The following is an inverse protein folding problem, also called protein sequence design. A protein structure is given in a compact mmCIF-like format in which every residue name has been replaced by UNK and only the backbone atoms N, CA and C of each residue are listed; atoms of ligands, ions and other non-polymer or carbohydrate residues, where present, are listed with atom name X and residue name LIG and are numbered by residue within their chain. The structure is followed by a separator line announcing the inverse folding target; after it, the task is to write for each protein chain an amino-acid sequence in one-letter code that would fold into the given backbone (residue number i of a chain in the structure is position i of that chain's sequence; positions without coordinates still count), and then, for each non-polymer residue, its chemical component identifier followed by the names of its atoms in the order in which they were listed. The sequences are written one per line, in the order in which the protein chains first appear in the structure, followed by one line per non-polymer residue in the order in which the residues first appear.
data_IF_653013642801
#
_entry.id   IF_653013642801
#
_cell.length_a   1.000
_cell.length_b   1.000
_cell.length_c   1.000
_cell.angle_alpha   90.00
_cell.angle_beta   90.00
_cell.angle_gamma   90.00
#
_symmetry.space_group_name_H-M   'P 1'
#
loop_
_entity.id
_entity.type
_entity.pdbx_description
1 polymer ?
#
# COMPACT_ATOMS: atom_id res chain seq x y z
N UNK A 1 -15.57 -69.39 40.80
CA UNK A 1 -17.21 -68.59 40.30
C UNK A 1 -17.63 -68.13 41.42
N UNK A 2 -18.29 -67.08 41.78
CA UNK A 2 -19.02 -66.28 42.94
C UNK A 2 -18.05 -65.81 44.49
N UNK A 3 -17.95 -64.48 44.92
CA UNK A 3 -18.82 -63.78 45.02
C UNK A 3 -18.18 -62.46 45.85
N UNK A 4 -18.36 -61.56 45.24
CA UNK A 4 -18.65 -60.37 46.38
C UNK A 4 -17.79 -60.15 47.73
N UNK A 5 -17.06 -59.14 47.77
CA UNK A 5 -17.75 -57.96 48.81
C UNK A 5 -16.71 -56.57 48.77
N UNK A 6 -17.40 -55.00 49.16
CA UNK A 6 -16.83 -54.29 50.12
C UNK A 6 -15.42 -53.53 50.30
N UNK A 7 -15.60 -52.24 49.65
CA UNK A 7 -15.14 -51.10 50.22
C UNK A 7 -13.92 -50.99 51.58
N UNK A 8 -13.13 -50.14 51.85
CA UNK A 8 -12.71 -48.97 52.01
C UNK A 8 -11.45 -48.59 52.68
N UNK A 9 -11.06 -47.48 52.05
CA UNK A 9 -9.85 -46.46 52.33
C UNK A 9 -9.82 -45.98 53.42
N UNK A 10 -8.17 -46.50 53.59
CA UNK A 10 -7.83 -44.63 53.82
C UNK A 10 -6.30 -44.41 53.05
N UNK A 11 -6.20 -43.01 52.48
CA UNK A 11 -5.13 -42.05 52.68
C UNK A 11 -3.48 -42.78 52.86
N UNK A 12 -2.72 -42.00 52.33
CA UNK A 12 -2.33 -40.37 51.81
C UNK A 12 -0.43 -40.55 51.37
N UNK A 13 -0.24 -39.81 51.08
CA UNK A 13 1.07 -38.80 49.92
C UNK A 13 1.17 -38.23 48.81
N UNK A 14 0.75 -37.44 48.57
CA UNK A 14 1.22 -36.08 47.68
C UNK A 14 3.08 -36.38 47.70
N UNK A 15 3.57 -36.26 46.36
CA UNK A 15 4.36 -34.89 46.17
C UNK A 15 3.82 -34.03 45.10
N UNK A 16 3.66 -33.18 45.10
CA UNK A 16 3.76 -31.98 44.38
C UNK A 16 4.62 -31.54 43.03
N UNK A 17 3.85 -31.99 41.66
CA UNK A 17 4.82 -31.68 40.77
C UNK A 17 4.50 -30.42 40.64
N UNK A 18 5.62 -29.37 40.50
CA UNK A 18 5.47 -27.60 39.44
C UNK A 18 5.16 -27.76 38.28
N UNK A 19 4.46 -26.71 37.94
CA UNK A 19 4.03 -25.25 36.77
C UNK A 19 4.52 -26.35 35.82
N UNK A 20 3.44 -26.21 35.25
CA UNK A 20 3.32 -25.92 33.46
C UNK A 20 3.03 -24.48 32.92
N UNK A 21 3.72 -23.57 33.05
CA UNK A 21 3.83 -22.11 33.05
C UNK A 21 3.83 -22.00 31.50
N UNK A 22 2.72 -21.80 30.94
CA UNK A 22 2.36 -21.56 29.26
C UNK A 22 3.59 -20.77 28.89
N UNK A 23 5.15 -20.70 28.79
CA UNK A 23 5.56 -19.54 27.90
C UNK A 23 4.91 -18.71 27.01
N UNK A 24 4.18 -17.64 27.40
CA UNK A 24 4.17 -16.96 25.83
C UNK A 24 5.18 -16.13 25.40
N UNK A 25 5.34 -16.63 23.91
CA UNK A 25 6.24 -16.56 23.03
C UNK A 25 6.51 -15.03 22.73
N UNK A 26 6.52 -13.97 23.20
CA UNK A 26 6.94 -12.64 22.75
C UNK A 26 7.66 -12.90 21.84
N UNK A 27 6.98 -12.59 20.60
CA UNK A 27 7.64 -12.71 19.30
C UNK A 27 8.30 -11.12 19.34
N UNK A 28 9.19 -11.07 19.40
CA UNK A 28 10.12 -9.54 19.02
C UNK A 28 9.45 -8.54 17.96
N UNK A 29 9.17 -7.33 17.72
CA UNK A 29 8.94 -6.69 16.79
C UNK A 29 9.74 -7.17 15.42
N UNK A 30 10.58 -7.23 15.54
CA UNK A 30 11.83 -7.16 14.18
C UNK A 30 11.33 -8.96 13.61
N UNK A 31 10.54 -8.94 14.23
CA UNK A 31 10.27 -10.69 14.21
C UNK A 31 8.99 -10.70 12.98
N UNK A 32 8.05 -9.64 13.16
CA UNK A 32 6.84 -9.25 12.94
C UNK A 32 7.08 -8.58 11.34
N UNK A 33 8.31 -7.83 11.40
CA UNK A 33 9.04 -6.92 10.02
C UNK A 33 9.21 -7.62 9.32
N UNK A 34 10.31 -9.25 9.73
CA UNK A 34 10.75 -9.84 8.89
C UNK A 34 9.85 -10.51 7.76
N UNK A 35 8.44 -10.95 9.14
CA UNK A 35 7.78 -11.70 8.31
C UNK A 35 6.95 -10.89 7.24
N UNK A 36 6.68 -9.53 7.53
CA UNK A 36 5.86 -8.86 6.80
C UNK A 36 6.74 -8.86 5.11
N UNK A 37 8.01 -8.94 5.24
CA UNK A 37 8.62 -9.06 4.03
C UNK A 37 8.79 -10.02 3.21
N UNK A 38 8.00 -10.91 4.06
CA UNK A 38 8.20 -12.38 2.78
C UNK A 38 6.80 -12.83 2.10
N UNK A 39 5.62 -11.35 1.34
CA UNK A 39 4.88 -11.54 0.57
C UNK A 39 5.27 -11.49 -0.91
N UNK A 40 6.51 -10.22 -1.39
CA UNK A 40 6.82 -10.21 -2.28
C UNK A 40 8.05 -10.80 -2.62
N UNK A 41 8.08 -11.31 -4.12
CA UNK A 41 9.43 -11.54 -4.15
C UNK A 41 9.95 -10.67 -5.21
N UNK A 42 11.39 -10.44 -4.92
CA UNK A 42 12.19 -9.24 -5.37
C UNK A 42 12.05 -8.89 -6.94
N UNK A 43 11.40 -9.70 -7.65
CA UNK A 43 10.99 -9.38 -9.14
C UNK A 43 9.86 -8.51 -8.89
N UNK A 44 9.33 -9.13 -7.96
CA UNK A 44 7.59 -8.81 -7.91
C UNK A 44 7.49 -7.36 -7.96
N UNK A 45 8.24 -7.14 -6.41
CA UNK A 45 8.97 -5.48 -5.69
C UNK A 45 9.52 -4.65 -7.01
N UNK A 46 10.58 -4.84 -7.48
CA UNK A 46 11.03 -4.06 -8.58
C UNK A 46 10.15 -4.00 -9.96
N UNK A 47 9.12 -4.67 -10.43
CA UNK A 47 8.18 -4.52 -11.24
C UNK A 47 6.65 -3.86 -10.80
N UNK A 48 6.86 -3.49 -9.78
CA UNK A 48 5.65 -3.19 -9.07
C UNK A 48 6.59 -1.45 -9.31
N UNK A 49 7.24 -1.54 -8.89
CA UNK A 49 8.70 0.03 -8.59
C UNK A 49 8.38 0.59 -9.91
N UNK A 50 9.15 -0.26 -11.06
CA UNK A 50 9.27 0.61 -12.70
C UNK A 50 7.37 1.07 -12.82
N UNK A 51 6.78 0.08 -12.72
CA UNK A 51 4.96 0.20 -13.21
C UNK A 51 4.24 1.65 -12.29
N UNK A 52 4.60 1.82 -11.36
CA UNK A 52 4.06 3.27 -10.14
C UNK A 52 5.45 4.40 -11.06
N UNK A 53 6.16 4.21 -11.15
CA UNK A 53 7.44 4.86 -12.07
C UNK A 53 6.90 5.51 -13.08
N UNK A 54 6.79 4.82 -14.19
CA UNK A 54 5.87 5.63 -15.27
C UNK A 54 4.96 5.80 -14.93
N UNK A 55 4.04 5.25 -14.48
CA UNK A 55 2.59 6.17 -13.79
C UNK A 55 2.75 7.55 -13.01
N UNK A 56 3.78 7.66 -12.33
CA UNK A 56 4.23 8.81 -12.00
C UNK A 56 4.41 9.52 -12.93
N UNK A 57 5.32 9.20 -13.87
CA UNK A 57 6.35 10.53 -15.00
C UNK A 57 4.56 11.11 -16.20
N UNK A 58 3.84 10.15 -15.99
CA UNK A 58 2.60 10.27 -17.05
C UNK A 58 1.36 11.13 -16.01
N UNK A 59 1.39 10.76 -14.77
CA UNK A 59 0.38 11.87 -14.02
C UNK A 59 1.51 13.08 -14.10
N UNK A 60 2.96 13.37 -13.97
CA UNK A 60 3.83 14.41 -13.52
C UNK A 60 3.22 15.49 -15.07
N UNK A 61 3.05 14.94 -16.28
CA UNK A 61 3.20 15.09 -17.61
C UNK A 61 1.94 15.97 -17.28
N UNK A 62 0.64 15.32 -16.80
CA UNK A 62 -0.52 15.61 -16.83
C UNK A 62 -0.82 16.96 -16.16
N UNK A 63 -0.31 16.74 -14.90
CA UNK A 63 -0.19 17.92 -13.89
C UNK A 63 0.06 19.29 -14.92
N UNK A 64 1.32 18.90 -15.06
CA UNK A 64 2.36 20.19 -15.96
C UNK A 64 1.23 20.77 -16.82
N UNK A 65 0.57 19.69 -17.67
CA UNK A 65 -0.24 20.64 -18.63
C UNK A 65 -1.77 20.97 -17.96
N UNK A 66 -2.04 21.02 -16.69
CA UNK A 66 -3.14 21.34 -16.16
C UNK A 66 -2.60 22.29 -15.46
N UNK A 67 -1.84 22.50 -14.86
CA UNK A 67 -1.46 23.66 -14.24
C UNK A 67 -1.37 24.97 -15.43
N UNK A 68 -0.67 24.90 -16.92
CA UNK A 68 -1.02 25.78 -17.96
C UNK A 68 -2.20 25.84 -18.59
N UNK A 69 -3.15 25.23 -18.27
CA UNK A 69 -4.73 25.25 -18.19
C UNK A 69 -4.96 26.05 -17.67
N UNK A 70 -4.37 25.81 -16.17
CA UNK A 70 -5.13 26.60 -15.27
C UNK A 70 -4.80 28.28 -15.59
N UNK A 71 -3.24 28.31 -15.37
CA UNK A 71 -3.51 29.58 -16.22
C UNK A 71 -3.80 30.50 -17.07
N UNK A 72 -4.06 29.47 -18.52
CA UNK A 72 -4.73 30.52 -19.85
C UNK A 72 -6.36 30.61 -19.46
N UNK A 73 -6.75 30.04 -18.84
CA UNK A 73 -8.22 29.77 -18.18
C UNK A 73 -7.94 30.92 -17.09
N UNK A 74 -7.85 31.15 -16.38
CA UNK A 74 -7.57 31.87 -15.52
C UNK A 74 -8.55 30.82 -14.07
N UNK A 75 -8.36 29.77 -14.21
CA UNK A 75 -8.94 29.22 -12.93
C UNK A 75 -7.91 28.97 -12.32
N UNK A 76 -8.39 28.59 -10.78
CA UNK A 76 -7.49 28.37 -9.43
C UNK A 76 -6.70 26.95 -9.97
N UNK A 77 -5.15 27.18 -9.78
CA UNK A 77 -3.75 26.27 -9.80
C UNK A 77 -3.16 25.88 -8.87
N UNK A 78 -4.22 26.51 -7.38
CA UNK A 78 -3.34 25.67 -6.46
C UNK A 78 -3.25 24.30 -6.04
N UNK A 79 -4.75 23.90 -6.23
CA UNK A 79 -4.50 22.17 -6.39
C UNK A 79 -3.54 21.44 -7.03
N UNK A 80 -3.55 21.63 -8.37
CA UNK A 80 -2.85 21.36 -9.62
C UNK A 80 -1.01 21.44 -8.72
N UNK A 81 -0.83 22.64 -8.48
CA UNK A 81 0.66 22.91 -8.28
C UNK A 81 0.77 22.15 -6.96
N UNK A 82 0.39 22.15 -5.60
CA UNK A 82 0.27 21.14 -4.69
C UNK A 82 0.60 19.75 -4.55
N UNK A 83 -0.14 19.13 -5.76
CA UNK A 83 0.06 17.65 -5.89
C UNK A 83 1.48 17.85 -7.07
N UNK A 84 1.60 18.24 -7.85
CA UNK A 84 3.10 18.76 -8.64
C UNK A 84 4.17 18.09 -7.29
N UNK A 85 3.82 19.29 -6.38
CA UNK A 85 5.27 18.88 -5.22
C UNK A 85 5.26 17.70 -4.52
N UNK A 86 3.99 17.34 -4.49
CA UNK A 86 3.79 16.10 -3.60
C UNK A 86 4.49 14.81 -4.78
N UNK A 87 4.13 14.67 -5.92
CA UNK A 87 4.60 13.97 -6.94
C UNK A 87 6.13 14.35 -7.08
N UNK A 88 6.72 14.89 -7.00
CA UNK A 88 8.20 14.98 -6.56
C UNK A 88 8.75 14.42 -5.45
N UNK A 89 8.27 14.53 -4.28
CA UNK A 89 8.60 14.00 -3.20
C UNK A 89 8.38 12.51 -3.33
N UNK A 90 7.26 12.08 -3.82
CA UNK A 90 7.40 10.58 -4.43
C UNK A 90 8.45 9.96 -5.25
N UNK A 91 8.87 10.85 -6.10
CA UNK A 91 9.80 10.76 -7.14
C UNK A 91 11.28 10.92 -6.25
N UNK A 92 11.48 11.43 -5.51
CA UNK A 92 12.48 12.01 -4.27
C UNK A 92 12.73 10.02 -3.95
N UNK A 93 11.35 9.88 -2.73
CA UNK A 93 11.38 8.89 -2.63
C UNK A 93 11.38 7.70 -3.18
N UNK A 94 11.02 7.44 -4.28
CA UNK A 94 11.45 6.21 -5.49
C UNK A 94 13.18 6.29 -5.73
N UNK A 95 13.51 7.10 -5.89
CA UNK A 95 15.11 7.75 -5.95
C UNK A 95 16.12 7.12 -4.90
N UNK A 96 15.55 6.68 -3.82
CA UNK A 96 15.74 6.70 -2.78
C UNK A 96 17.06 5.30 -2.67
N UNK A 97 17.75 5.38 -2.16
CA UNK A 97 19.50 4.02 -2.32
C UNK A 97 18.57 2.71 -1.28
N UNK A 98 17.52 3.69 -0.16
CA UNK A 98 16.87 2.84 0.41
C UNK A 98 15.75 2.28 -0.46
N UNK A 99 14.57 0.31 0.43
CA UNK A 99 14.15 -0.17 -0.35
C UNK A 99 12.72 0.61 0.20
N UNK A 100 11.30 0.54 -0.26
CA UNK A 100 10.61 1.03 0.20
C UNK A 100 9.80 0.08 0.85
N UNK A 101 9.13 0.56 1.43
CA UNK A 101 8.03 -0.35 2.51
C UNK A 101 6.93 -0.43 2.11
N UNK A 102 6.08 -1.34 1.68
CA UNK A 102 4.22 -1.63 1.56
C UNK A 102 3.92 -0.87 1.98
N UNK A 103 3.96 0.27 3.01
CA UNK A 103 3.09 1.16 3.63
C UNK A 103 2.94 2.41 2.89
N UNK A 104 4.94 2.86 2.56
CA UNK A 104 5.59 4.06 1.68
C UNK A 104 4.80 3.59 0.01
N UNK A 105 4.64 2.51 -0.28
CA UNK A 105 4.03 1.98 -1.43
C UNK A 105 3.23 2.58 -1.72
N UNK A 106 1.86 1.93 -0.71
CA UNK A 106 0.50 2.60 -0.50
C UNK A 106 0.11 4.06 -0.28
N UNK A 107 0.63 4.81 0.34
CA UNK A 107 0.36 5.88 0.55
C UNK A 107 0.87 6.62 -0.67
N UNK A 108 2.21 6.65 -1.38
CA UNK A 108 2.38 6.73 -2.94
C UNK A 108 1.35 6.80 -3.65
N UNK A 109 0.91 5.18 -4.03
CA UNK A 109 -0.45 5.26 -4.62
C UNK A 109 -2.10 6.02 -4.51
N UNK A 110 -2.46 5.83 -2.88
CA UNK A 110 -3.13 6.96 -2.90
C UNK A 110 -3.49 7.97 -2.89
N UNK A 111 -1.99 9.10 -2.58
CA UNK A 111 -1.64 10.30 -3.31
C UNK A 111 -1.57 10.51 -4.82
N UNK A 112 -1.70 9.58 -5.44
CA UNK A 112 -1.48 9.38 -7.36
C UNK A 112 -2.97 9.04 -7.39
N UNK A 113 -3.41 8.28 -6.40
CA UNK A 113 -4.96 8.38 -7.17
C UNK A 113 -5.67 8.64 -7.07
N UNK A 114 -5.41 9.90 -6.19
CA UNK A 114 -6.20 11.31 -5.09
C UNK A 114 -6.33 12.49 -6.14
N UNK A 115 -4.74 12.30 -7.17
CA UNK A 115 -4.45 13.19 -8.51
C UNK A 115 -4.98 13.46 -9.30
N UNK A 116 -5.05 11.80 -9.72
CA UNK A 116 -5.90 11.16 -10.93
C UNK A 116 -7.05 11.26 -11.20
N UNK A 117 -7.77 11.08 -9.49
CA UNK A 117 -9.49 11.60 -9.60
C UNK A 117 -9.51 13.18 -9.56
N UNK A 118 -8.56 13.59 -9.01
CA UNK A 118 -8.88 15.12 -9.38
C UNK A 118 -9.02 15.35 -10.81
N UNK A 119 -7.65 15.43 -11.48
CA UNK A 119 -8.29 15.99 -13.18
C UNK A 119 -8.81 15.24 -13.57
N UNK A 120 -9.37 13.97 -13.20
CA UNK A 120 -10.40 13.75 -13.67
C UNK A 120 -11.79 14.16 -13.44
N UNK A 121 -12.12 14.94 -12.79
CA UNK A 121 -13.39 15.86 -12.41
C UNK A 121 -13.24 16.78 -12.67
N UNK A 122 -12.19 17.96 -12.45
CA UNK A 122 -12.16 19.01 -12.61
C UNK A 122 -11.43 19.80 -13.83
N UNK A 123 -10.40 18.65 -14.38
CA UNK A 123 -9.58 19.43 -15.64
C UNK A 123 -10.13 18.38 -16.87
N UNK A 124 -10.75 17.20 -16.99
CA UNK A 124 -11.07 16.14 -18.18
C UNK A 124 -11.77 17.03 -19.24
N UNK A 125 -12.68 18.05 -19.03
CA UNK A 125 -13.14 18.83 -20.06
C UNK A 125 -12.08 20.13 -20.72
N UNK A 126 -10.70 20.12 -19.92
CA UNK A 126 -10.18 21.48 -19.91
C UNK A 126 -8.90 20.53 -21.08
N UNK A 127 -8.64 19.25 -20.68
CA UNK A 127 -7.86 18.35 -21.64
C UNK A 127 -8.50 18.37 -22.96
N UNK A 128 -9.51 18.07 -23.16
CA UNK A 128 -10.26 18.42 -24.50
C UNK A 128 -9.61 18.99 -25.21
N UNK A 129 -9.40 20.75 -24.29
CA UNK A 129 -9.18 22.17 -25.76
C UNK A 129 -8.28 22.44 -25.94
N UNK A 130 -7.06 20.92 -25.75
CA UNK A 130 -5.84 20.47 -26.24
C UNK A 130 -5.31 19.26 -26.41
N UNK A 131 -6.54 18.31 -26.77
CA UNK A 131 -6.67 16.67 -27.19
C UNK A 131 -5.81 16.10 -26.64
N UNK A 132 -5.36 16.12 -25.32
CA UNK A 132 -5.08 15.22 -24.49
C UNK A 132 -6.01 14.48 -23.57
N UNK A 133 -7.52 14.85 -23.95
CA UNK A 133 -8.58 14.03 -22.65
C UNK A 133 -8.33 12.38 -22.71
N UNK A 134 -7.64 11.72 -24.23
CA UNK A 134 -7.67 10.45 -24.20
C UNK A 134 -6.53 10.08 -23.75
N UNK A 135 -5.70 10.67 -23.21
CA UNK A 135 -3.96 10.43 -22.68
C UNK A 135 -4.95 10.96 -21.06
N UNK A 136 -5.25 11.19 -20.24
CA UNK A 136 -6.06 11.10 -19.36
C UNK A 136 -6.78 9.70 -19.21
N UNK A 137 -7.49 9.79 -19.72
CA UNK A 137 -8.09 7.88 -20.25
C UNK A 137 -7.40 7.20 -19.89
N UNK A 138 -6.56 7.09 -20.81
CA UNK A 138 -5.35 5.76 -20.57
C UNK A 138 -4.81 5.69 -19.15
N UNK A 139 -3.92 6.97 -19.21
CA UNK A 139 -3.41 7.12 -17.59
C UNK A 139 -4.36 6.29 -16.70
N UNK A 140 -5.33 7.24 -17.09
CA UNK A 140 -6.12 6.44 -15.45
C UNK A 140 -6.49 4.97 -15.79
N UNK A 141 -6.70 4.51 -17.09
CA UNK A 141 -7.09 3.04 -16.99
C UNK A 141 -6.34 2.27 -16.88
N UNK A 142 -4.45 2.69 -17.08
CA UNK A 142 -3.51 1.70 -16.94
C UNK A 142 -3.61 1.66 -15.02
N UNK A 143 -4.02 3.12 -14.81
CA UNK A 143 -3.74 3.06 -13.35
C UNK A 143 -4.37 2.58 -12.27
N UNK A 144 -5.51 2.74 -13.12
CA UNK A 144 -6.23 1.22 -12.39
C UNK A 144 -5.90 -0.15 -12.33
N UNK A 145 -5.68 -0.55 -13.45
CA UNK A 145 -5.16 -1.85 -13.84
C UNK A 145 -4.36 -2.42 -12.64
N UNK A 146 -2.99 -1.22 -12.55
CA UNK A 146 -2.01 -1.40 -11.63
C UNK A 146 -2.74 -1.83 -10.38
N UNK A 147 -3.50 -0.92 -9.77
CA UNK A 147 -3.83 -0.75 -8.17
C UNK A 147 -4.45 -1.83 -8.35
N UNK A 148 -5.51 -2.40 -9.35
CA UNK A 148 -6.56 -4.56 -9.04
C UNK A 148 -5.67 -4.98 -9.10
N UNK A 149 -4.40 -5.44 -9.99
CA UNK A 149 -3.46 -6.40 -9.79
C UNK A 149 -2.40 -6.26 -8.65
N UNK A 150 -2.54 -4.92 -7.93
CA UNK A 150 -1.52 -5.11 -7.18
C UNK A 150 -2.52 -5.36 -5.62
N UNK A 151 -4.07 -4.74 -5.18
CA UNK A 151 -4.27 -4.66 -4.24
C UNK A 151 -4.43 -5.20 -3.18
N UNK A 152 -4.16 -6.32 -3.24
CA UNK A 152 -3.62 -7.59 -2.22
C UNK A 152 -2.39 -7.16 -1.51
N UNK A 153 -1.20 -7.29 -2.46
CA UNK A 153 -0.53 -7.11 -2.24
C UNK A 153 -0.14 -5.51 -0.74
N UNK A 154 -0.52 -4.38 -2.30
CA UNK A 154 -0.11 -3.62 -1.59
C UNK A 154 -1.00 -3.46 0.31
N UNK A 155 -2.08 -4.08 -0.21
CA UNK A 155 -3.29 -3.97 0.90
C UNK A 155 -3.90 -2.44 1.20
N UNK A 156 -4.57 -2.46 -0.74
CA UNK A 156 -5.59 -1.83 -0.28
C UNK A 156 -7.20 -2.30 -0.51
#
# INVERSE_FOLDING_TARGET
MLLVDKHQHPQLLTPQVTASRKRKIVLDDDCREKRARCSWTELEYEMVLEEATLLREELELLLFVACDLCRDLNCDAAPVRSFSASLDQIGELMTSPQPLTVPQIREMCQQMLTMMQYLCRVHYNHFTLVDMQDQLRECRNRFMLFICKNAAMIGL
#
